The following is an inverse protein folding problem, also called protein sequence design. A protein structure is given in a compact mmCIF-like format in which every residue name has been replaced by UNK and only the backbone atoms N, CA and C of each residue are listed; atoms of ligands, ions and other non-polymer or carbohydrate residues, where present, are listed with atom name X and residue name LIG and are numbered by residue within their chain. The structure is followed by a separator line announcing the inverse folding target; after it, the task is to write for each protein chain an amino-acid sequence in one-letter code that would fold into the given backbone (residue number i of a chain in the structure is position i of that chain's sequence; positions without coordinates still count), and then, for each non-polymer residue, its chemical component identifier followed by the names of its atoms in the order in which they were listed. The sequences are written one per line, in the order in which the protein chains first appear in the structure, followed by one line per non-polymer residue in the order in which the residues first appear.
data_IF_718504894434
#
_entry.id   IF_718504894434
#
_cell.length_a   1.000
_cell.length_b   1.000
_cell.length_c   1.000
_cell.angle_alpha   90.00
_cell.angle_beta   90.00
_cell.angle_gamma   90.00
#
_symmetry.space_group_name_H-M   'P 1'
#
loop_
_entity.id
_entity.type
_entity.pdbx_description
1 polymer ?
#
# COMPACT_ATOMS: atom_id res chain seq x y z
N UNK A 1 0.76 -5.68 3.93
CA UNK A 1 1.24 -4.32 3.76
C UNK A 1 -0.09 -3.36 3.55
N UNK A 2 -0.16 -2.60 4.27
CA UNK A 2 -0.84 -1.15 3.69
C UNK A 2 -0.43 -0.88 3.19
N UNK A 3 -1.13 0.39 1.93
CA UNK A 3 -0.60 0.79 0.85
C UNK A 3 -1.82 1.93 0.78
N UNK A 4 -0.96 3.30 0.71
CA UNK A 4 -2.30 4.41 0.07
C UNK A 4 -2.95 3.95 -1.33
N UNK A 5 -4.03 3.88 -1.50
CA UNK A 5 -4.92 3.47 -2.69
C UNK A 5 -6.05 4.97 -2.45
N UNK A 6 -6.16 5.40 -3.70
CA UNK A 6 -7.51 6.12 -3.66
C UNK A 6 -8.88 5.35 -3.76
N UNK A 7 -9.79 5.17 -2.56
CA UNK A 7 -10.49 4.76 -2.06
C UNK A 7 -11.93 5.05 -1.83
N UNK A 8 -13.08 5.03 -2.30
CA UNK A 8 -14.34 5.82 -1.66
C UNK A 8 -14.39 5.84 -0.46
N UNK A 9 -14.57 6.58 0.62
CA UNK A 9 -15.11 6.67 1.86
C UNK A 9 -16.37 6.77 1.96
N UNK A 10 -17.42 6.08 2.79
CA UNK A 10 -18.61 6.23 2.86
C UNK A 10 -18.81 5.78 4.12
N UNK A 11 -20.42 5.51 4.63
CA UNK A 11 -20.40 5.66 6.04
C UNK A 11 -20.18 4.60 6.82
N UNK A 12 -19.70 3.45 6.35
CA UNK A 12 -19.15 2.04 6.49
C UNK A 12 -17.89 1.92 6.59
N UNK A 13 -17.02 2.85 6.19
CA UNK A 13 -15.76 2.84 5.97
C UNK A 13 -15.11 2.99 4.34
N UNK A 14 -14.14 1.84 3.87
CA UNK A 14 -14.02 1.65 2.51
C UNK A 14 -15.27 1.26 1.59
N UNK A 15 -15.81 1.82 1.07
CA UNK A 15 -17.16 1.73 0.30
C UNK A 15 -16.54 1.18 -1.26
N UNK A 16 -15.50 1.51 -2.19
CA UNK A 16 -14.92 1.41 -3.36
C UNK A 16 -13.66 1.21 -3.09
N UNK A 17 -12.76 0.39 -3.95
CA UNK A 17 -11.11 1.06 -4.27
C UNK A 17 -11.28 1.44 -6.25
N UNK A 18 -10.39 2.71 -6.03
CA UNK A 18 -10.27 2.74 -7.24
C UNK A 18 -9.38 1.98 -8.23
N UNK A 19 -9.74 1.36 -8.96
CA UNK A 19 -8.36 0.97 -9.92
C UNK A 19 -8.46 2.15 -10.94
N UNK A 20 -6.90 2.60 -10.74
CA UNK A 20 -6.27 3.61 -11.87
C UNK A 20 -5.38 2.90 -12.90
N UNK A 21 -5.49 3.20 -13.91
CA UNK A 21 -4.58 2.54 -15.33
C UNK A 21 -3.61 2.94 -14.98
N UNK A 22 -2.31 2.81 -14.15
CA UNK A 22 -0.85 2.66 -13.82
C UNK A 22 -0.52 2.44 -15.10
N UNK A 23 0.31 3.39 -15.83
CA UNK A 23 1.30 3.44 -16.62
C UNK A 23 2.34 2.41 -16.55
N UNK A 24 3.97 2.01 -17.03
CA UNK A 24 4.41 1.17 -17.15
C UNK A 24 5.58 1.82 -16.37
N UNK A 25 5.98 2.85 -15.72
CA UNK A 25 6.79 3.99 -14.73
C UNK A 25 6.30 4.11 -13.77
N UNK A 26 4.78 4.78 -13.25
CA UNK A 26 3.72 4.65 -12.26
C UNK A 26 3.59 2.91 -11.66
N UNK A 27 3.54 2.46 -11.79
CA UNK A 27 3.78 0.56 -11.86
C UNK A 27 4.95 0.19 -11.19
N UNK A 28 5.95 0.72 -11.52
CA UNK A 28 7.11 0.62 -11.01
C UNK A 28 7.93 1.65 -10.04
N UNK A 29 7.12 2.60 -10.03
CA UNK A 29 6.97 3.62 -8.74
C UNK A 29 6.46 3.17 -7.79
N UNK A 30 5.19 2.51 -7.95
CA UNK A 30 4.44 2.10 -6.60
C UNK A 30 4.67 0.10 -6.14
N UNK A 31 5.44 -0.22 -6.99
CA UNK A 31 6.27 -1.55 -6.44
C UNK A 31 7.27 -1.16 -5.56
N UNK A 32 8.19 0.25 -6.48
CA UNK A 32 9.42 0.28 -5.33
C UNK A 32 8.80 1.04 -4.00
N UNK A 33 7.76 1.75 -4.00
CA UNK A 33 7.17 2.40 -2.54
C UNK A 33 6.93 1.35 -1.80
N UNK A 34 6.39 -0.22 -2.78
CA UNK A 34 5.47 -1.41 -1.84
C UNK A 34 6.34 -1.99 -1.18
N UNK A 35 7.90 -2.29 -1.95
CA UNK A 35 9.37 -3.18 -1.23
C UNK A 35 9.88 -2.25 -0.13
N UNK A 36 9.78 -1.04 -0.24
CA UNK A 36 10.29 0.00 0.96
C UNK A 36 9.53 -0.65 2.31
N UNK A 37 8.09 -0.38 2.24
CA UNK A 37 7.41 -0.57 3.14
C UNK A 37 7.28 -1.59 3.79
N UNK A 38 7.36 -2.93 3.09
CA UNK A 38 7.47 -4.41 3.31
C UNK A 38 8.94 -4.61 3.77
N UNK A 39 9.88 -3.81 3.74
CA UNK A 39 10.99 -4.55 4.53
C UNK A 39 11.24 -3.52 5.84
N UNK A 40 10.67 -2.40 6.03
CA UNK A 40 10.36 -1.78 7.74
C UNK A 40 9.40 -2.80 7.84
N UNK A 41 8.39 -3.05 7.38
CA UNK A 41 7.63 -3.98 8.29
C UNK A 41 8.33 -5.12 8.64
N UNK A 42 9.09 -5.92 8.00
CA UNK A 42 10.63 -7.11 8.03
C UNK A 42 11.21 -6.59 9.42
N UNK A 43 11.90 -5.11 9.69
CA UNK A 43 12.63 -4.70 10.55
C UNK A 43 11.82 -4.80 11.82
N UNK A 44 10.26 -4.36 11.90
CA UNK A 44 9.51 -4.39 12.82
C UNK A 44 8.67 -5.94 13.41
N UNK A 45 9.07 -6.72 12.46
CA UNK A 45 8.53 -8.11 12.69
C UNK A 45 9.71 -8.71 13.07
N UNK A 46 10.76 -8.82 12.75
CA UNK A 46 12.19 -8.78 13.50
C UNK A 46 12.60 -8.50 14.76
N UNK A 47 11.94 -6.84 15.15
CA UNK A 47 11.82 -6.37 17.07
C UNK A 47 11.05 -7.17 17.70
N UNK A 48 10.31 -7.81 17.28
CA UNK A 48 9.25 -9.02 18.33
C UNK A 48 8.62 -8.01 18.34
N UNK A 49 7.95 -6.95 18.51
CA UNK A 49 7.40 -5.81 19.43
C UNK A 49 6.05 -6.47 19.50
N UNK A 50 5.28 -7.43 19.01
CA UNK A 50 4.19 -7.66 18.96
C UNK A 50 4.50 -9.57 18.77
#
# INVERSE_FOLDING_TARGET
IYMGVPVKLGKDGVEEIIEVQLNEEEKKLLKTSAAAVKDVMKVLDKMKLF
#
